data_IF_669309552042
#
_entry.id   IF_669309552042
#
_cell.length_a   1.000
_cell.length_b   1.000
_cell.length_c   1.000
_cell.angle_alpha   90.00
_cell.angle_beta   90.00
_cell.angle_gamma   90.00
#
_symmetry.space_group_name_H-M   'P 1'
#
loop_
_entity.id
_entity.type
_entity.pdbx_description
1 polymer ?
#
# COMPACT_ATOMS: atom_id res chain seq x y z
N UNK A 1 -23.29 -5.30 -12.06
CA UNK A 1 -23.02 -4.10 -12.87
C UNK A 1 -20.98 -3.98 -12.59
N UNK A 2 -20.77 -3.83 -13.57
CA UNK A 2 -19.21 -3.01 -13.74
C UNK A 2 -19.24 -1.91 -13.89
N UNK A 3 -18.41 -1.15 -12.69
CA UNK A 3 -18.21 0.36 -12.29
C UNK A 3 -17.23 0.60 -13.13
N UNK A 4 -17.23 1.33 -14.22
CA UNK A 4 -16.47 2.06 -15.75
C UNK A 4 -15.59 3.16 -14.74
N UNK A 5 -14.49 3.20 -14.51
CA UNK A 5 -13.56 4.34 -13.68
C UNK A 5 -13.06 5.05 -14.66
N UNK A 6 -12.81 6.27 -15.11
CA UNK A 6 -11.92 7.55 -15.46
C UNK A 6 -11.42 7.89 -14.92
N UNK A 7 -9.91 7.77 -15.48
CA UNK A 7 -8.83 8.65 -14.70
C UNK A 7 -8.61 9.67 -15.04
N UNK A 8 -9.15 11.06 -13.91
CA UNK A 8 -8.59 12.62 -14.19
C UNK A 8 -7.48 12.86 -14.49
N UNK A 9 -7.33 14.13 -14.74
CA UNK A 9 -5.45 14.92 -14.92
C UNK A 9 -4.76 14.81 -13.44
N UNK A 10 -5.68 14.78 -12.50
CA UNK A 10 -4.83 14.45 -11.28
C UNK A 10 -5.15 13.55 -10.65
N UNK A 11 -5.22 12.42 -11.14
CA UNK A 11 -4.90 11.05 -10.88
C UNK A 11 -6.00 10.64 -9.82
N UNK A 12 -7.47 11.03 -10.22
CA UNK A 12 -8.40 10.38 -9.40
C UNK A 12 -9.19 9.58 -10.09
N UNK A 13 -9.93 8.64 -9.30
CA UNK A 13 -10.69 7.91 -10.46
C UNK A 13 -12.20 8.24 -10.29
N UNK A 14 -12.94 8.87 -11.29
CA UNK A 14 -14.56 9.24 -11.27
C UNK A 14 -14.78 7.94 -12.08
N UNK A 15 -16.02 7.27 -10.95
CA UNK A 15 -16.94 6.46 -11.67
C UNK A 15 -18.17 6.96 -12.97
N UNK A 16 -17.97 6.58 -14.42
CA UNK A 16 -18.24 7.47 -15.24
C UNK A 16 -19.53 6.62 -15.44
N UNK A 17 -21.03 7.30 -15.37
CA UNK A 17 -22.21 6.43 -15.78
C UNK A 17 -22.40 6.46 -17.07
N UNK A 18 -21.91 7.98 -17.72
CA UNK A 18 -22.02 7.97 -19.05
C UNK A 18 -20.92 7.85 -20.38
N UNK A 19 -20.70 7.06 -21.01
CA UNK A 19 -20.01 7.59 -22.61
C UNK A 19 -20.27 8.56 -23.13
N UNK A 20 -19.34 9.65 -22.73
CA UNK A 20 -19.40 10.84 -23.75
C UNK A 20 -17.92 10.52 -24.76
N UNK A 21 -18.28 10.59 -25.90
CA UNK A 21 -17.80 10.51 -27.32
C UNK A 21 -17.53 12.43 -27.10
N UNK A 22 -16.17 12.18 -26.55
CA UNK A 22 -15.59 14.11 -26.78
C UNK A 22 -14.68 13.20 -28.60
N UNK A 23 -15.71 13.83 -29.61
CA UNK A 23 -14.67 14.13 -31.07
C UNK A 23 -13.10 14.70 -30.87
N UNK A 24 -12.06 14.40 -30.96
CA UNK A 24 -10.85 14.88 -31.11
C UNK A 24 -11.02 15.86 -31.96
N UNK A 25 -10.96 16.94 -31.45
CA UNK A 25 -10.45 18.19 -32.56
C UNK A 25 -9.55 18.12 -33.82
N UNK A 26 -9.71 17.79 -35.13
CA UNK A 26 -8.86 18.09 -35.86
C UNK A 26 -8.70 16.24 -36.74
N UNK A 27 -9.37 15.39 -36.09
CA UNK A 27 -9.54 14.32 -36.93
C UNK A 27 -10.58 14.08 -37.97
N UNK A 28 -9.91 13.99 -39.48
CA UNK A 28 -10.94 13.46 -40.05
C UNK A 28 -11.96 12.36 -39.82
N UNK A 29 -13.09 12.15 -40.14
CA UNK A 29 -13.73 11.54 -39.94
C UNK A 29 -13.26 9.95 -41.15
N UNK A 30 -13.62 8.84 -40.35
CA UNK A 30 -13.16 7.89 -40.99
C UNK A 30 -11.91 7.18 -40.32
N UNK A 31 -10.82 8.08 -39.85
CA UNK A 31 -9.68 7.74 -39.92
C UNK A 31 -9.43 7.63 -38.47
N UNK A 32 -9.01 6.20 -38.31
CA UNK A 32 -9.09 5.51 -36.21
C UNK A 32 -7.31 5.66 -36.20
N UNK A 33 -6.93 7.20 -35.66
CA UNK A 33 -5.38 7.27 -35.22
C UNK A 33 -4.80 5.93 -34.78
N UNK A 34 -5.60 5.49 -33.98
CA UNK A 34 -5.64 4.19 -33.55
C UNK A 34 -5.56 2.30 -33.47
N UNK A 35 -6.72 2.72 -34.33
CA UNK A 35 -6.86 1.52 -35.17
C UNK A 35 -7.35 1.44 -36.64
N UNK A 36 -6.91 0.45 -37.27
CA UNK A 36 -7.39 0.16 -38.67
C UNK A 36 -8.93 0.06 -39.10
N UNK A 37 -9.13 -0.24 -40.51
CA UNK A 37 -10.52 -0.25 -40.22
C UNK A 37 -11.01 -1.61 -40.45
N UNK A 38 -9.75 -2.70 -40.46
CA UNK A 38 -10.40 -4.19 -39.62
C UNK A 38 -10.17 -4.36 -38.63
N UNK A 39 -10.18 -3.39 -37.57
CA UNK A 39 -10.15 -3.36 -36.42
C UNK A 39 -8.53 -3.68 -35.44
N UNK A 40 -7.79 -3.93 -36.43
CA UNK A 40 -6.34 -4.13 -36.02
C UNK A 40 -5.60 -2.77 -35.60
N UNK A 41 -5.02 -3.16 -34.52
CA UNK A 41 -4.13 -1.16 -33.99
C UNK A 41 -2.95 -0.81 -34.90
N UNK A 42 -2.94 0.20 -35.14
CA UNK A 42 -2.04 1.15 -35.55
C UNK A 42 -0.46 0.83 -35.08
N UNK A 43 0.52 1.26 -35.26
CA UNK A 43 1.58 1.11 -34.74
C UNK A 43 1.67 2.14 -33.37
N UNK A 44 1.04 3.29 -34.10
CA UNK A 44 0.71 3.83 -32.83
C UNK A 44 -0.02 3.68 -31.84
N UNK A 45 -1.04 3.00 -31.69
CA UNK A 45 -1.82 1.96 -31.31
C UNK A 45 -1.36 0.71 -30.42
N UNK A 46 -0.51 0.65 -31.00
CA UNK A 46 0.29 -0.86 -30.53
C UNK A 46 1.05 -0.45 -29.54
N UNK A 47 2.05 0.61 -29.70
CA UNK A 47 2.59 1.48 -28.89
C UNK A 47 1.83 1.65 -27.23
N UNK A 48 0.91 2.35 -27.16
CA UNK A 48 -0.22 2.95 -26.49
C UNK A 48 -0.55 1.94 -25.49
N UNK A 49 -0.71 0.61 -26.26
CA UNK A 49 -1.24 -0.18 -25.77
C UNK A 49 -0.24 -1.14 -24.56
N UNK A 50 0.78 -1.46 -25.04
CA UNK A 50 2.12 -1.76 -24.98
C UNK A 50 2.25 -0.74 -23.24
N UNK A 51 2.23 0.36 -23.78
CA UNK A 51 2.25 1.00 -22.20
C UNK A 51 1.55 0.83 -21.34
N UNK A 52 0.30 0.27 -21.49
CA UNK A 52 -0.49 0.41 -20.79
C UNK A 52 -0.61 -1.00 -19.95
N UNK A 53 -0.59 -2.34 -20.71
CA UNK A 53 -0.78 -3.61 -20.41
C UNK A 53 0.74 -3.54 -19.26
N UNK A 54 1.66 -2.53 -19.64
CA UNK A 54 2.69 -3.08 -18.80
C UNK A 54 2.82 -2.31 -17.57
N UNK A 55 1.68 -0.98 -17.75
CA UNK A 55 1.42 -0.11 -16.60
C UNK A 55 0.24 -0.82 -15.85
N UNK A 56 -0.49 -2.15 -16.35
CA UNK A 56 -1.51 -3.07 -15.76
C UNK A 56 -0.52 -4.20 -15.02
N UNK A 57 0.46 -4.80 -15.35
CA UNK A 57 1.28 -5.92 -15.08
C UNK A 57 1.82 -5.16 -13.43
N UNK A 58 2.74 -4.09 -13.55
CA UNK A 58 3.59 -3.34 -12.79
C UNK A 58 2.16 -3.07 -11.10
N UNK A 59 1.06 -2.29 -11.64
CA UNK A 59 -0.16 -2.43 -11.07
C UNK A 59 -0.18 -3.07 -9.87
N UNK A 60 -0.88 -4.66 -10.92
CA UNK A 60 -0.84 -6.32 -10.64
C UNK A 60 0.21 -6.46 -9.43
N UNK A 61 1.31 -7.18 -9.63
CA UNK A 61 2.71 -7.07 -9.01
C UNK A 61 2.68 -6.25 -7.83
N UNK A 62 2.63 -5.06 -7.60
CA UNK A 62 1.96 -3.92 -6.67
C UNK A 62 1.35 -4.36 -5.38
N UNK A 63 -0.36 -4.48 -5.90
CA UNK A 63 -1.22 -5.14 -5.57
C UNK A 63 -0.91 -7.08 -4.78
N UNK A 64 -0.14 -7.51 -5.43
CA UNK A 64 -0.11 -8.74 -5.11
C UNK A 64 0.63 -8.86 -3.88
N UNK A 65 2.22 -8.11 -3.96
CA UNK A 65 3.31 -7.50 -2.76
C UNK A 65 2.08 -7.07 -1.40
N UNK A 66 1.70 -6.05 -1.77
CA UNK A 66 0.90 -5.32 -1.02
C UNK A 66 -0.38 -6.62 -0.34
N UNK A 67 -0.84 -7.48 -0.84
CA UNK A 67 -1.62 -8.76 -0.32
C UNK A 67 -0.60 -8.81 0.62
N UNK A 68 0.08 -10.04 0.27
CA UNK A 68 1.37 -10.77 1.41
C UNK A 68 2.00 -10.25 2.50
N UNK A 69 2.09 -8.40 2.26
CA UNK A 69 2.46 -7.80 3.78
C UNK A 69 1.45 -7.71 4.41
N UNK A 70 -0.09 -7.28 3.73
CA UNK A 70 -1.16 -7.36 4.98
C UNK A 70 -1.64 -9.04 5.73
N UNK A 71 -1.09 -10.09 4.86
CA UNK A 71 -1.22 -11.35 5.26
C UNK A 71 -0.44 -11.45 6.51
N UNK A 72 0.88 -11.11 6.05
CA UNK A 72 2.42 -11.45 6.69
C UNK A 72 2.03 -10.11 8.14
N UNK A 73 1.56 -9.28 8.45
CA UNK A 73 1.36 -8.54 9.48
C UNK A 73 0.16 -8.60 10.52
N UNK A 74 -0.90 -9.42 9.44
CA UNK A 74 -2.13 -10.32 10.34
C UNK A 74 -1.37 -11.23 11.23
N UNK A 75 -0.84 -12.33 10.44
CA UNK A 75 -0.24 -13.00 11.34
C UNK A 75 0.83 -12.74 12.57
N UNK A 76 1.50 -11.72 12.30
CA UNK A 76 2.46 -11.66 12.99
C UNK A 76 1.61 -10.75 13.89
N UNK A 77 0.79 -9.82 13.86
CA UNK A 77 -0.25 -8.98 14.93
C UNK A 77 -0.65 -10.28 15.41
N UNK A 78 -1.00 -11.60 15.61
CA UNK A 78 -1.77 -12.64 16.43
C UNK A 78 -0.42 -13.27 17.48
N UNK A 79 1.00 -14.10 16.47
CA UNK A 79 2.17 -13.87 17.04
C UNK A 79 2.38 -13.14 18.44
N UNK A 80 2.15 -11.60 17.70
CA UNK A 80 2.81 -10.99 19.36
C UNK A 80 1.53 -10.79 20.44
N UNK A 81 0.16 -11.12 19.94
CA UNK A 81 -0.53 -11.01 20.65
C UNK A 81 -0.42 -12.40 21.90
N UNK A 82 -0.17 -13.00 21.41
CA UNK A 82 -0.33 -14.95 21.99
C UNK A 82 1.41 -15.14 22.51
N UNK A 83 2.04 -13.90 22.21
CA UNK A 83 3.37 -14.27 22.53
C UNK A 83 3.86 -14.22 24.02
N UNK A 84 4.49 -14.60 24.90
CA UNK A 84 5.00 -14.97 26.20
C UNK A 84 6.33 -14.16 26.31
N UNK A 85 6.88 -13.47 26.58
CA UNK A 85 8.42 -13.29 27.07
C UNK A 85 9.21 -13.99 28.42
N UNK A 86 9.91 -14.43 27.79
CA UNK A 86 10.90 -15.13 28.50
C UNK A 86 11.93 -13.84 29.76
N UNK A 87 12.41 -14.63 30.90
CA UNK A 87 12.73 -13.88 31.98
C UNK A 87 13.84 -12.93 31.46
N UNK A 88 14.79 -13.27 30.40
CA UNK A 88 15.36 -12.80 30.05
C UNK A 88 15.08 -11.19 28.91
N UNK A 89 14.30 -11.67 28.50
CA UNK A 89 13.21 -10.41 27.71
C UNK A 89 13.39 -9.26 28.80
N UNK A 90 12.22 -9.99 29.91
CA UNK A 90 11.47 -9.18 31.02
C UNK A 90 12.58 -8.38 31.55
N UNK A 91 13.92 -9.16 32.00
CA UNK A 91 15.21 -8.45 32.05
C UNK A 91 15.63 -7.62 31.39
N UNK A 92 15.41 -7.16 30.16
CA UNK A 92 15.95 -6.19 28.83
C UNK A 92 15.23 -5.77 29.18
N UNK A 93 14.00 -5.60 29.20
CA UNK A 93 12.81 -4.45 29.46
C UNK A 93 12.93 -3.82 30.51
N UNK A 94 13.04 -4.50 31.79
CA UNK A 94 13.17 -3.59 33.08
C UNK A 94 14.53 -2.83 33.04
N UNK A 95 15.39 -3.14 32.86
CA UNK A 95 16.87 -2.17 32.79
C UNK A 95 16.89 -0.96 31.69
N UNK A 96 15.94 -1.46 30.14
CA UNK A 96 15.69 -0.22 29.70
C UNK A 96 15.04 0.78 29.70
N UNK A 97 13.71 0.47 30.84
CA UNK A 97 12.96 1.10 31.96
C UNK A 97 13.28 2.07 32.94
N UNK A 98 14.16 1.46 33.75
CA UNK A 98 14.36 1.61 34.70
C UNK A 98 15.97 1.85 35.42
N UNK A 99 16.68 1.44 34.41
CA UNK A 99 18.38 1.36 34.77
C UNK A 99 18.67 0.91 36.16
N UNK A 100 19.26 1.77 36.54
CA UNK A 100 19.47 1.08 38.14
C UNK A 100 18.46 0.82 39.05
N UNK A 101 17.07 0.91 39.09
CA UNK A 101 16.53 0.50 40.01
C UNK A 101 15.10 -0.78 39.36
N UNK A 102 16.00 -1.18 38.20
CA UNK A 102 15.56 -2.64 37.10
C UNK A 102 15.11 -3.27 38.01
N UNK A 103 16.04 -3.95 39.36
CA UNK A 103 16.15 -4.85 40.55
C UNK A 103 15.46 -4.71 41.74
N UNK A 104 14.90 -3.75 41.26
CA UNK A 104 13.49 -3.12 43.15
C UNK A 104 12.95 -3.61 42.56
N UNK A 105 12.01 -4.57 43.10
CA UNK A 105 11.00 -5.32 42.82
C UNK A 105 9.87 -4.40 42.97
N UNK A 106 10.36 -3.67 43.97
CA UNK A 106 8.96 -2.75 44.63
C UNK A 106 8.76 -1.57 43.92
N UNK A 107 10.01 -1.15 43.78
CA UNK A 107 9.79 -0.20 42.93
C UNK A 107 9.34 0.10 41.34
N UNK A 108 9.95 -1.43 40.65
CA UNK A 108 9.37 -1.50 39.64
C UNK A 108 7.52 -1.92 39.66
N UNK A 109 7.33 -2.65 40.61
CA UNK A 109 5.36 -2.69 40.71
C UNK A 109 5.08 -1.54 41.13
N UNK A 110 5.36 -0.49 41.75
CA UNK A 110 4.38 0.28 41.93
C UNK A 110 4.76 1.60 40.84
N UNK A 111 5.80 1.44 40.03
CA UNK A 111 5.53 2.04 39.00
C UNK A 111 5.15 1.80 37.45
N UNK A 112 4.24 0.00 37.41
CA UNK A 112 3.97 -0.29 36.26
C UNK A 112 2.20 0.11 36.87
N UNK A 113 2.05 -0.16 38.18
CA UNK A 113 0.58 0.63 38.59
C UNK A 113 0.21 1.86 38.17
N UNK A 114 1.63 2.65 38.53
CA UNK A 114 1.46 4.26 37.95
C UNK A 114 1.37 4.19 36.72
N UNK A 115 1.86 3.49 35.77
CA UNK A 115 1.54 3.37 33.99
C UNK A 115 0.18 3.10 33.76
N UNK A 116 -0.44 2.27 34.42
CA UNK A 116 -1.50 1.55 34.01
C UNK A 116 -1.79 0.44 34.08
N UNK A 117 -0.40 -0.41 34.28
CA UNK A 117 -0.63 -1.76 33.88
C UNK A 117 -0.80 -2.50 35.76
N UNK A 118 -1.26 -3.70 34.79
CA UNK A 118 -1.83 -4.68 36.15
C UNK A 118 -0.46 -5.12 36.75
N UNK A 119 0.78 -5.41 36.09
CA UNK A 119 1.95 -6.13 36.70
C UNK A 119 3.03 -5.62 36.09
N UNK A 120 4.46 -5.79 36.66
CA UNK A 120 5.63 -5.50 36.12
C UNK A 120 6.03 -6.15 34.28
N UNK A 121 5.26 -7.47 34.19
CA UNK A 121 5.55 -8.17 33.06
C UNK A 121 4.67 -7.99 31.92
N UNK A 122 3.25 -7.31 31.99
CA UNK A 122 2.26 -7.03 30.99
C UNK A 122 3.40 -5.37 30.75
N UNK A 123 3.39 -4.64 31.63
CA UNK A 123 4.34 -3.24 31.25
C UNK A 123 5.80 -3.91 30.01
N UNK A 124 6.31 -4.84 30.82
CA UNK A 124 7.26 -5.25 29.94
C UNK A 124 7.28 -5.58 28.47
N UNK A 125 6.18 -6.40 28.30
CA UNK A 125 5.43 -7.06 27.10
C UNK A 125 4.98 -5.11 26.03
N UNK A 126 4.38 -4.57 26.59
CA UNK A 126 3.78 -3.44 25.87
C UNK A 126 5.10 -2.91 25.42
N UNK A 127 6.16 -2.86 26.68
CA UNK A 127 7.63 -1.96 25.80
C UNK A 127 8.11 -2.70 24.77
N UNK A 128 8.27 -4.02 25.12
CA UNK A 128 8.77 -5.16 23.96
C UNK A 128 7.98 -5.07 22.80
N UNK A 129 6.60 -4.49 22.18
CA UNK A 129 5.89 -4.24 21.66
C UNK A 129 5.43 -5.83 21.32
N UNK A 130 5.28 -6.40 22.60
CA UNK A 130 4.47 -7.77 22.74
C UNK A 130 3.16 -7.90 23.42
N UNK A 131 2.12 -7.80 22.60
CA UNK A 131 0.96 -7.18 23.67
C UNK A 131 -0.20 -6.26 23.16
N UNK A 132 -1.20 -6.18 23.92
CA UNK A 132 -2.06 -4.76 23.08
C UNK A 132 -1.12 -3.94 21.88
N UNK A 133 -0.89 -3.15 22.14
CA UNK A 133 0.22 -2.54 21.15
C UNK A 133 0.97 -2.80 20.01
N UNK A 134 1.68 -3.63 20.29
CA UNK A 134 2.41 -4.46 19.49
C UNK A 134 1.12 -5.17 18.21
N UNK A 135 0.55 -5.88 18.89
CA UNK A 135 -1.24 -6.48 18.20
C UNK A 135 -1.87 -4.84 17.21
N UNK A 136 -1.85 -4.06 18.35
CA UNK A 136 -2.78 -3.03 17.13
C UNK A 136 -1.90 -2.24 16.21
N UNK A 137 -0.74 -2.21 16.35
CA UNK A 137 0.61 -1.76 15.54
C UNK A 137 0.41 -2.71 13.78
N UNK A 138 0.98 -3.73 14.32
CA UNK A 138 0.96 -4.91 13.14
C UNK A 138 -0.45 -4.92 12.27
N UNK A 139 -1.74 -4.55 13.40
CA UNK A 139 -3.41 -4.40 12.66
C UNK A 139 -3.37 -2.88 12.00
N UNK A 140 -2.65 -2.13 12.35
CA UNK A 140 -2.79 -0.52 11.15
C UNK A 140 -1.82 -1.01 10.39
N UNK A 141 -0.99 -2.04 9.86
CA UNK A 141 0.24 -2.24 8.59
C UNK A 141 -0.31 -3.09 7.90
N UNK A 142 -1.39 -3.96 8.50
CA UNK A 142 -1.55 -5.06 7.88
C UNK A 142 -2.92 -4.35 6.83
N UNK A 143 -3.70 -3.29 7.48
CA UNK A 143 -5.08 -2.24 7.03
C UNK A 143 -4.42 -1.40 6.31
N UNK A 144 -3.19 -0.68 6.29
CA UNK A 144 -2.57 -0.24 5.43
C UNK A 144 -2.05 -0.71 4.27
N UNK A 145 -1.77 -1.80 4.56
CA UNK A 145 -1.44 -2.81 3.07
C UNK A 145 -2.64 -3.51 2.19
N UNK A 146 -3.60 -3.46 2.94
CA UNK A 146 -4.87 -4.05 2.17
C UNK A 146 -5.28 -3.05 1.22
N UNK A 147 -5.33 -1.90 2.12
CA UNK A 147 -5.70 -0.31 1.43
C UNK A 147 -4.78 -0.13 -0.35
N UNK A 148 -3.80 -0.50 0.19
CA UNK A 148 -2.71 -0.17 -0.91
C UNK A 148 -2.67 -1.72 -1.69
N UNK A 149 -3.04 -2.45 -1.59
CA UNK A 149 -3.46 -4.00 -2.48
C UNK A 149 -4.73 -3.28 -3.66
N UNK A 150 -5.94 -3.41 -2.57
CA UNK A 150 -7.07 -2.42 -3.27
C UNK A 150 -7.07 -1.35 -4.31
N UNK A 151 -5.69 -0.67 -3.80
CA UNK A 151 -5.71 0.82 -4.84
C UNK A 151 -5.03 0.20 -5.85
N UNK A 152 -4.29 -1.02 -5.68
CA UNK A 152 -2.91 -0.98 -6.74
C UNK A 152 -4.21 -2.06 -7.75
N UNK A 153 -4.96 -3.16 -7.20
CA UNK A 153 -5.86 -3.63 -8.04
C UNK A 153 -6.61 -2.64 -8.48
N UNK A 154 -7.56 -1.66 -8.10
CA UNK A 154 -7.93 -1.05 -9.37
C UNK A 154 -7.37 -0.31 -9.48
N UNK A 155 -6.37 0.03 -9.85
CA UNK A 155 -5.24 0.68 -10.76
C UNK A 155 -4.82 0.06 -12.24
N UNK A 156 -4.50 -1.17 -11.92
CA UNK A 156 -4.36 -2.67 -12.76
C UNK A 156 -5.39 -3.01 -13.79
N UNK A 157 -6.68 -2.97 -13.09
CA UNK A 157 -8.18 -2.54 -13.65
C UNK A 157 -8.41 -2.07 -14.70
N UNK A 158 -8.50 -0.90 -14.27
CA UNK A 158 -8.67 0.78 -14.77
C UNK A 158 -7.20 0.62 -16.32
N UNK A 159 -6.06 0.56 -15.91
CA UNK A 159 -5.31 0.37 -17.28
C UNK A 159 -5.71 -0.78 -18.35
N UNK A 160 -5.91 -1.64 -17.73
CA UNK A 160 -6.53 -3.23 -18.45
C UNK A 160 -7.68 -2.53 -19.48
N UNK A 161 -8.68 -2.63 -18.64
CA UNK A 161 -10.34 -1.66 -19.75
C UNK A 161 -9.69 -0.22 -20.22
N UNK A 162 -8.84 0.43 -20.41
CA UNK A 162 -9.17 1.84 -20.84
C UNK A 162 -9.21 1.55 -22.07
N UNK A 163 -9.96 2.11 -22.92
CA UNK A 163 -10.00 2.27 -24.40
C UNK A 163 -8.45 3.48 -25.08
N UNK A 164 -7.93 2.64 -25.52
CA UNK A 164 -6.47 3.49 -26.14
C UNK A 164 -7.20 5.14 -26.80
N UNK A 165 -8.59 4.60 -27.48
CA UNK A 165 -8.64 5.70 -28.64
C UNK A 165 -9.12 6.84 -27.39
N UNK A 166 -9.43 6.64 -26.57
CA UNK A 166 -9.95 7.93 -25.29
C UNK A 166 -8.77 8.38 -24.91
N UNK A 167 -7.69 7.87 -24.44
CA UNK A 167 -6.94 8.38 -23.24
C UNK A 167 -5.82 9.61 -24.11
N UNK A 168 -5.81 11.02 -23.36
CA UNK A 168 -5.29 11.38 -24.03
C UNK A 168 -3.30 11.31 -23.67
N UNK A 169 -2.78 12.17 -24.52
CA UNK A 169 -1.25 12.14 -24.35
C UNK A 169 -0.41 12.14 -22.75
N UNK A 170 -1.35 12.90 -21.78
CA UNK A 170 -0.53 12.90 -20.40
C UNK A 170 -0.88 11.47 -19.68
N UNK A 171 -1.77 11.34 -19.59
CA UNK A 171 -2.39 9.72 -19.45
C UNK A 171 -1.56 8.68 -20.21
N UNK A 172 -1.55 8.43 -20.90
CA UNK A 172 -0.02 7.45 -21.63
C UNK A 172 1.14 8.50 -20.94
N UNK A 173 1.78 9.31 -21.00
CA UNK A 173 2.83 9.83 -20.34
C UNK A 173 2.95 9.12 -18.33
N UNK A 174 1.57 9.28 -18.03
CA UNK A 174 1.28 9.00 -16.91
C UNK A 174 1.66 7.30 -16.38
N UNK A 175 1.38 6.37 -17.57
CA UNK A 175 1.59 5.35 -17.54
C UNK A 175 2.60 4.96 -17.53
N UNK A 176 2.93 5.74 -18.27
CA UNK A 176 4.96 5.18 -18.90
C UNK A 176 6.18 5.34 -17.77
N UNK A 177 5.43 6.72 -17.04
CA UNK A 177 6.19 7.19 -16.12
C UNK A 177 5.80 6.04 -14.62
N UNK A 178 5.20 6.05 -14.47
CA UNK A 178 4.64 4.46 -13.67
C UNK A 178 5.22 2.85 -13.63
N UNK A 179 5.20 2.84 -14.92
CA UNK A 179 6.18 1.74 -15.49
C UNK A 179 7.94 1.75 -14.53
N UNK A 180 8.28 2.90 -15.40
CA UNK A 180 9.73 3.39 -15.29
C UNK A 180 10.02 3.43 -13.64
N UNK A 181 9.06 4.40 -13.10
CA UNK A 181 9.57 5.03 -11.99
C UNK A 181 9.20 4.33 -10.44
N UNK A 182 8.01 3.38 -10.67
CA UNK A 182 7.00 2.84 -9.96
C UNK A 182 6.16 4.36 -9.49
N UNK A 183 5.58 4.03 -7.74
CA UNK A 183 4.54 4.78 -7.45
C UNK A 183 5.19 6.22 -6.92
N UNK A 184 6.48 6.32 -5.99
CA UNK A 184 7.18 7.67 -5.72
C UNK A 184 8.16 7.45 -6.42
N UNK A 185 8.25 8.22 -7.71
CA UNK A 185 9.69 8.31 -8.53
C UNK A 185 11.20 7.91 -8.41
N UNK A 186 10.88 7.16 -7.40
CA UNK A 186 11.82 5.95 -7.65
C UNK A 186 12.05 4.95 -6.28
N UNK A 187 10.83 4.48 -5.44
CA UNK A 187 10.78 3.93 -4.57
C UNK A 187 10.11 3.08 -4.68
N UNK A 188 9.86 1.73 -4.20
CA UNK A 188 9.26 0.50 -4.29
C UNK A 188 7.94 0.99 -3.76
N UNK A 189 7.01 0.11 -3.78
CA UNK A 189 5.77 0.07 -2.18
C UNK A 189 6.25 -0.29 -1.45
N UNK A 190 7.17 -1.11 -1.11
CA UNK A 190 7.73 -1.95 0.19
C UNK A 190 8.95 -0.85 0.82
N UNK A 191 9.75 0.27 0.29
CA UNK A 191 10.62 0.57 0.29
C UNK A 191 9.94 1.88 0.84
N UNK A 192 8.67 2.63 0.33
CA UNK A 192 8.12 3.60 0.60
C UNK A 192 7.33 3.43 1.91
N UNK A 193 6.82 2.16 2.32
CA UNK A 193 6.07 2.03 3.26
C UNK A 193 6.64 1.35 4.86
N UNK A 194 8.25 1.09 4.30
CA UNK A 194 9.56 1.09 5.65
C UNK A 194 9.85 1.94 6.10
N UNK A 195 9.95 3.42 4.88
CA UNK A 195 10.64 4.49 5.35
C UNK A 195 8.94 5.20 5.97
N UNK A 196 8.18 5.38 5.90
CA UNK A 196 7.12 6.11 6.42
C UNK A 196 6.36 5.29 7.73
N UNK A 197 6.60 3.70 8.15
CA UNK A 197 6.26 3.17 9.19
C UNK A 197 7.90 3.68 10.31
N UNK A 198 8.89 3.59 9.66
CA UNK A 198 10.29 4.19 10.60
C UNK A 198 10.24 5.65 11.40
N UNK A 199 9.18 6.47 10.35
CA UNK A 199 9.17 7.91 10.23
C UNK A 199 7.87 7.78 11.64
N UNK A 200 7.08 7.17 11.56
CA UNK A 200 5.50 8.01 12.11
C UNK A 200 5.55 6.66 13.51
N UNK A 201 6.24 6.05 13.65
CA UNK A 201 6.46 4.67 14.30
C UNK A 201 7.23 4.30 15.15
N UNK A 202 8.53 5.01 14.99
CA UNK A 202 9.97 4.94 15.44
C UNK A 202 10.49 3.31 15.30
N UNK A 203 10.34 2.86 14.41
CA UNK A 203 10.87 1.50 13.85
C UNK A 203 12.02 1.28 13.39
#
# INVERSE_FOLDING_TARGET
>A
MENNYIITSDGFFIESTELMHYGIKGQKWGVRRYQNKDGSLTAAGKKRYDSLTSAADKAKRFSDMARKDSERFNKKAEEVKLAQISDSQYKKAMRELFGNYANDAKYVETEAKNMGYNNPRQMAKEHLGIGKEGYEVYKAFANRAKKAADFYKGLSDSYKNADISSLNKKQIKKAEKFVKNGYLENMTYREYNLEWDKQHYGL
#
